data_IF_783598160257
#
_entry.id   IF_783598160257
#
_cell.length_a   1.000
_cell.length_b   1.000
_cell.length_c   1.000
_cell.angle_alpha   90.00
_cell.angle_beta   90.00
_cell.angle_gamma   90.00
#
_symmetry.space_group_name_H-M   'P 1'
#
loop_
_entity.id
_entity.type
_entity.pdbx_description
1 polymer ?
#
# COMPACT_ATOMS: atom_id res chain seq x y z
N UNK A 1 8.89 -11.29 -4.65
CA UNK A 1 7.95 -10.37 -5.17
C UNK A 1 7.45 -10.50 -6.52
N UNK A 2 8.18 -11.59 -7.53
CA UNK A 2 8.16 -11.93 -8.80
C UNK A 2 6.43 -12.05 -9.73
N UNK A 3 5.99 -13.03 -8.27
CA UNK A 3 4.68 -13.18 -8.91
C UNK A 3 3.85 -12.22 -8.91
N UNK A 4 3.48 -11.69 -8.18
CA UNK A 4 2.09 -10.58 -8.10
C UNK A 4 2.46 -9.53 -9.86
N UNK A 5 3.66 -9.12 -9.85
CA UNK A 5 3.79 -8.67 -11.22
C UNK A 5 3.72 -9.17 -12.59
N UNK A 6 4.21 -10.25 -12.34
CA UNK A 6 3.82 -11.45 -13.91
C UNK A 6 2.59 -11.46 -13.71
N UNK A 7 1.68 -11.91 -12.29
CA UNK A 7 -0.04 -12.11 -12.98
C UNK A 7 -0.54 -10.96 -13.30
N UNK A 8 0.03 -9.87 -12.54
CA UNK A 8 -0.81 -8.44 -13.16
C UNK A 8 -0.40 -7.93 -14.66
N UNK A 9 0.77 -8.07 -15.18
CA UNK A 9 1.08 -8.09 -16.37
C UNK A 9 0.25 -9.12 -17.35
N UNK A 10 -0.13 -10.41 -17.16
CA UNK A 10 -0.56 -11.70 -17.63
C UNK A 10 -2.25 -10.47 -17.94
N UNK A 11 -2.98 -10.24 -16.72
CA UNK A 11 -3.89 -9.80 -17.12
C UNK A 11 -3.91 -8.14 -17.56
N UNK A 12 -3.04 -7.89 -17.88
CA UNK A 12 -2.88 -6.71 -18.80
C UNK A 12 -2.97 -5.17 -17.89
N UNK A 13 -2.24 -5.55 -17.05
CA UNK A 13 -2.16 -4.16 -16.05
C UNK A 13 -0.38 -4.03 -15.58
N UNK A 14 -0.47 -2.73 -15.96
CA UNK A 14 0.71 -2.32 -15.97
C UNK A 14 1.19 -2.10 -14.68
N UNK A 15 1.90 -2.55 -13.67
CA UNK A 15 2.19 -2.60 -12.57
C UNK A 15 3.63 -2.13 -12.30
N UNK A 16 4.14 -0.83 -11.38
CA UNK A 16 5.26 -0.56 -10.74
C UNK A 16 5.37 -1.09 -9.59
N UNK A 17 6.38 -1.69 -9.24
CA UNK A 17 6.66 -1.64 -8.28
C UNK A 17 7.97 -1.04 -7.39
N UNK A 18 7.64 -0.30 -6.40
CA UNK A 18 8.39 1.00 -5.85
C UNK A 18 8.78 0.88 -4.53
N UNK A 19 9.34 0.69 -3.72
CA UNK A 19 10.04 1.59 -2.84
C UNK A 19 9.87 3.05 -2.06
N UNK A 20 9.19 3.62 -1.48
CA UNK A 20 8.62 5.30 -1.59
C UNK A 20 8.38 5.22 -0.05
N UNK A 21 8.43 6.83 -0.18
CA UNK A 21 8.05 7.74 1.46
C UNK A 21 6.52 7.69 1.91
N UNK A 22 6.13 7.96 3.05
CA UNK A 22 4.67 8.44 2.89
C UNK A 22 4.46 9.72 2.17
N UNK A 23 4.76 10.40 2.01
CA UNK A 23 4.97 11.65 1.19
C UNK A 23 4.43 11.91 0.11
N UNK A 24 5.69 11.05 -1.01
CA UNK A 24 4.77 10.84 -2.15
C UNK A 24 3.93 9.71 -2.12
N UNK A 25 3.84 8.90 -1.63
CA UNK A 25 2.80 7.99 -1.37
C UNK A 25 1.10 9.06 -1.50
N UNK A 26 1.41 10.48 -0.82
CA UNK A 26 0.08 10.78 -0.73
C UNK A 26 -0.67 11.76 -2.37
N UNK A 27 1.20 11.54 -3.11
CA UNK A 27 0.98 11.73 -4.37
C UNK A 27 1.14 10.94 -5.79
N UNK A 28 0.69 9.71 -5.29
CA UNK A 28 0.83 8.26 -6.30
C UNK A 28 -0.33 8.26 -6.62
N UNK A 29 -0.35 7.61 -7.92
CA UNK A 29 -1.61 7.25 -8.64
C UNK A 29 -2.28 6.03 -7.84
N UNK A 30 -3.62 6.51 -6.71
CA UNK A 30 -4.48 5.59 -6.14
C UNK A 30 -5.62 4.92 -7.04
N UNK A 31 -6.33 3.59 -7.03
CA UNK A 31 -5.83 2.69 -5.78
C UNK A 31 -4.57 2.05 -6.00
N UNK A 32 -3.76 1.94 -5.22
CA UNK A 32 -2.34 1.52 -4.97
C UNK A 32 -2.26 0.18 -3.87
N UNK A 33 -1.58 -1.40 -4.09
CA UNK A 33 -1.38 -2.34 -3.46
C UNK A 33 0.10 -1.96 -2.63
N UNK A 34 0.04 -2.08 -1.08
CA UNK A 34 0.89 -1.96 -0.35
C UNK A 34 1.28 -3.26 0.74
N UNK A 35 2.48 -3.51 0.40
CA UNK A 35 3.19 -4.67 1.45
C UNK A 35 2.93 -3.83 3.19
N UNK A 36 2.60 -4.72 3.70
CA UNK A 36 1.51 -4.59 5.34
C UNK A 36 2.13 -5.55 6.29
N UNK A 37 3.01 -5.59 7.65
CA UNK A 37 3.35 -6.06 8.40
C UNK A 37 3.98 -7.61 8.12
N UNK A 38 5.11 -7.32 6.96
CA UNK A 38 5.76 -7.95 5.97
C UNK A 38 5.29 -9.44 5.83
N UNK A 39 4.21 -9.82 5.90
CA UNK A 39 3.25 -10.85 5.14
C UNK A 39 1.78 -10.68 5.07
N UNK A 40 1.56 -9.37 4.67
CA UNK A 40 -0.19 -8.61 4.47
C UNK A 40 0.39 -7.88 3.10
N UNK A 41 -0.47 -7.76 2.52
CA UNK A 41 -1.18 -7.04 1.17
C UNK A 41 -2.72 -6.18 1.58
N UNK A 42 -2.13 -5.17 0.97
CA UNK A 42 -3.79 -4.17 1.65
C UNK A 42 -3.70 -3.19 0.68
N UNK A 43 -4.93 -2.73 0.26
CA UNK A 43 -5.42 -1.79 -1.11
C UNK A 43 -5.34 -0.58 -0.54
N UNK A 44 -4.45 0.66 -0.76
CA UNK A 44 -4.60 1.90 -0.32
C UNK A 44 -5.74 2.63 -1.65
N UNK A 45 -6.72 3.08 -1.42
CA UNK A 45 -7.88 3.47 -2.16
C UNK A 45 -7.79 5.10 -2.01
N UNK A 46 -7.39 5.93 -0.94
CA UNK A 46 -7.64 6.71 -0.75
C UNK A 46 -6.84 7.82 0.43
N UNK A 47 -6.23 8.90 -0.18
CA UNK A 47 -5.28 9.24 0.63
C UNK A 47 -5.92 11.05 1.03
N UNK A 48 -6.58 11.34 2.13
CA UNK A 48 -7.39 12.90 2.47
C UNK A 48 -5.81 14.06 3.64
N UNK A 49 -5.74 15.21 2.43
CA UNK A 49 -4.87 16.00 3.12
C UNK A 49 -3.29 15.45 3.55
N UNK A 50 -2.78 13.97 2.89
CA UNK A 50 -1.91 13.16 3.73
C UNK A 50 -1.99 12.97 5.06
N UNK A 51 -3.23 12.93 5.39
CA UNK A 51 -3.22 12.75 7.35
C UNK A 51 -3.74 11.70 7.64
N UNK A 52 -5.07 11.06 6.84
CA UNK A 52 -5.74 10.13 6.74
C UNK A 52 -5.41 9.01 5.71
N UNK A 53 -5.14 7.98 6.01
CA UNK A 53 -5.04 6.88 5.01
C UNK A 53 -6.41 5.86 4.85
N UNK A 54 -6.98 5.64 3.62
CA UNK A 54 -8.25 4.85 3.68
C UNK A 54 -7.53 3.44 3.01
N UNK A 55 -7.51 2.66 3.72
CA UNK A 55 -6.73 1.19 3.82
C UNK A 55 -8.29 0.02 3.46
N UNK A 56 -7.82 -1.00 2.27
CA UNK A 56 -9.09 -1.61 1.82
C UNK A 56 -7.67 -3.37 2.21
N UNK A 57 -8.62 -3.49 3.53
CA UNK A 57 -7.79 -5.08 4.08
C UNK A 57 -8.72 -6.37 3.71
N UNK A 58 -8.15 -7.28 3.07
CA UNK A 58 -8.81 -8.56 2.88
C UNK A 58 -9.46 -9.12 4.19
N UNK A 59 -8.97 -9.13 4.92
CA UNK A 59 -8.97 -10.00 6.43
C UNK A 59 -9.24 -8.60 7.64
N UNK A 60 -9.91 -7.24 7.20
CA UNK A 60 -10.53 -7.14 8.56
C UNK A 60 -11.84 -5.52 7.56
N UNK A 61 -11.77 -5.34 6.44
CA UNK A 61 -12.46 -5.11 5.74
C UNK A 61 -12.15 -3.37 5.43
N UNK A 62 -12.42 -2.34 5.15
CA UNK A 62 -12.56 -0.91 5.00
C UNK A 62 -11.81 -0.41 6.73
N UNK A 63 -10.84 0.19 6.66
CA UNK A 63 -10.07 0.89 7.33
C UNK A 63 -9.63 2.02 7.18
N UNK A 64 -9.83 2.78 8.47
CA UNK A 64 -9.02 4.16 8.02
C UNK A 64 -8.18 4.31 9.13
N UNK A 65 -6.49 4.94 9.14
CA UNK A 65 -5.42 5.30 9.51
C UNK A 65 -5.00 6.84 9.76
N UNK A 66 -4.68 7.37 10.68
CA UNK A 66 -3.91 8.53 10.67
C UNK A 66 -2.44 7.98 10.53
N UNK A 67 -1.48 8.98 9.98
CA UNK A 67 -0.35 8.41 9.82
C UNK A 67 0.94 8.36 10.46
N UNK A 68 0.58 8.50 11.67
CA UNK A 68 1.41 7.63 13.03
C UNK A 68 1.12 6.44 12.90
N UNK A 69 -0.38 6.36 12.61
CA UNK A 69 -0.56 4.36 12.98
C UNK A 69 -0.30 3.95 11.37
N UNK A 70 -0.55 4.49 10.16
CA UNK A 70 -0.14 4.36 8.96
C UNK A 70 1.45 3.55 8.85
N UNK A 71 1.83 4.81 9.47
CA UNK A 71 3.79 4.60 9.28
C UNK A 71 3.85 3.13 10.33
N UNK A 72 3.59 2.90 11.67
CA UNK A 72 4.11 1.76 12.26
C UNK A 72 3.39 0.40 11.61
N UNK A 73 3.13 0.57 10.72
CA UNK A 73 2.09 -0.68 10.38
C UNK A 73 3.17 -0.72 8.89
N UNK A 74 3.41 -0.13 8.12
CA UNK A 74 3.68 0.00 6.98
C UNK A 74 5.40 0.01 6.93
N UNK A 75 5.78 0.83 7.73
CA UNK A 75 7.16 1.03 7.77
C UNK A 75 8.17 -0.21 9.02
N UNK A 76 7.43 -0.32 9.69
CA UNK A 76 7.68 -2.18 10.37
C UNK A 76 8.10 -3.20 9.34
N UNK A 77 8.39 -2.82 8.28
CA UNK A 77 8.88 -3.88 7.14
C UNK A 77 10.23 -3.28 7.29
N UNK A 78 10.87 -4.06 8.37
CA UNK A 78 12.60 -4.17 8.24
C UNK A 78 13.13 -4.70 6.85
N UNK A 79 13.40 -3.98 5.81
CA UNK A 79 14.57 -4.70 4.96
C UNK A 79 15.36 -4.78 5.04
N UNK A 80 15.93 -6.63 5.80
CA UNK A 80 17.44 -7.36 5.84
C UNK A 80 17.76 -6.95 4.48
#
# INVERSE_FOLDING_TARGET
MLGINETAKTLGLDTVCAKTNVVELSETPLPCILHWNQNHFVVLYKVKKGKKFYIADPGKGKTTYNLEEFRRHWISTHSN
#
